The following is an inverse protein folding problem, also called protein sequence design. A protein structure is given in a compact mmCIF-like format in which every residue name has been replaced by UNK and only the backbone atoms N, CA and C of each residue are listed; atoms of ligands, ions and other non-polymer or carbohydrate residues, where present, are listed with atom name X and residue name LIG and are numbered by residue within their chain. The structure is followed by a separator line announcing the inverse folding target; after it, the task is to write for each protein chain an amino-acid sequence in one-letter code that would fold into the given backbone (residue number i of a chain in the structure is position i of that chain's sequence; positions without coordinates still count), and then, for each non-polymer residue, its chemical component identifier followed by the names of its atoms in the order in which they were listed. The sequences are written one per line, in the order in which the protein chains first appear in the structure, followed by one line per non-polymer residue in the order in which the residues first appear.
data_IF_214393590694
#
_entry.id   IF_214393590694
#
_cell.length_a   1.000
_cell.length_b   1.000
_cell.length_c   1.000
_cell.angle_alpha   90.00
_cell.angle_beta   90.00
_cell.angle_gamma   90.00
#
_symmetry.space_group_name_H-M   'P 1'
#
loop_
_entity.id
_entity.type
_entity.pdbx_description
1 polymer ?
#
# COMPACT_ATOMS: atom_id res chain seq x y z
N UNK A 1 -13.79 -15.16 5.15
CA UNK A 1 -12.23 -15.69 4.98
C UNK A 1 -11.15 -14.96 6.21
N UNK A 2 -11.21 -14.80 7.20
CA UNK A 2 -10.28 -13.90 7.58
C UNK A 2 -9.28 -14.47 7.93
N UNK A 3 -7.78 -14.16 7.16
CA UNK A 3 -6.60 -15.26 7.53
C UNK A 3 -5.93 -14.50 8.71
N UNK A 4 -5.33 -15.02 9.61
CA UNK A 4 -4.89 -14.12 11.07
C UNK A 4 -3.54 -13.99 10.82
N UNK A 5 -2.43 -13.76 9.60
CA UNK A 5 -1.55 -13.30 9.09
C UNK A 5 -1.85 -11.60 8.92
N UNK A 6 -2.76 -11.17 8.60
CA UNK A 6 -2.99 -9.77 7.41
C UNK A 6 -2.49 -9.98 6.38
N UNK A 7 -2.24 -10.92 5.53
CA UNK A 7 -1.20 -11.31 4.52
C UNK A 7 -2.14 -11.62 3.21
N UNK A 8 -3.80 -11.15 3.18
CA UNK A 8 -4.31 -11.30 2.12
C UNK A 8 -4.03 -10.53 0.38
N UNK A 9 -3.10 -9.68 0.58
CA UNK A 9 -2.36 -8.52 -0.78
C UNK A 9 -1.08 -9.56 -1.05
N UNK A 10 -0.39 -9.72 0.36
CA UNK A 10 0.95 -9.97 -0.42
C UNK A 10 0.48 -11.45 -1.47
N UNK A 11 -0.57 -12.21 -1.16
CA UNK A 11 -0.94 -13.23 -1.94
C UNK A 11 -1.59 -12.91 -3.55
N UNK A 12 -2.81 -11.66 -3.29
CA UNK A 12 -3.41 -11.32 -4.26
C UNK A 12 -2.42 -10.53 -5.52
N UNK A 13 -1.48 -9.61 -5.26
CA UNK A 13 -0.47 -9.18 -5.85
C UNK A 13 0.95 -9.10 -4.86
N UNK A 14 1.77 -10.42 -5.51
CA UNK A 14 2.97 -10.32 -5.01
C UNK A 14 3.94 -9.78 -5.56
N UNK A 15 3.71 -8.96 -6.63
CA UNK A 15 4.42 -8.03 -7.95
C UNK A 15 5.23 -6.75 -7.52
N UNK A 16 4.38 -6.25 -6.76
CA UNK A 16 4.69 -4.63 -6.36
C UNK A 16 5.29 -5.30 -4.79
N UNK A 17 5.36 -6.32 -4.03
CA UNK A 17 6.37 -6.21 -3.10
C UNK A 17 7.62 -6.99 -3.50
N UNK A 18 8.37 -7.25 -4.61
CA UNK A 18 9.55 -7.90 -5.17
C UNK A 18 10.23 -6.82 -5.23
N UNK A 19 11.61 -7.48 -4.97
CA UNK A 19 12.52 -6.20 -4.51
C UNK A 19 12.50 -5.79 -3.38
N UNK A 20 11.47 -5.55 -2.60
CA UNK A 20 11.50 -4.52 -1.07
C UNK A 20 12.04 -5.70 -0.31
N UNK A 21 13.21 -4.75 0.77
CA UNK A 21 14.05 -5.08 1.77
C UNK A 21 12.52 -5.60 2.98
N UNK A 22 12.94 -6.66 3.58
CA UNK A 22 12.12 -7.27 4.78
C UNK A 22 11.20 -6.15 5.61
N UNK A 23 12.37 -4.92 6.07
CA UNK A 23 11.73 -3.72 6.60
C UNK A 23 10.78 -2.93 6.07
N UNK A 24 11.25 -2.69 4.21
CA UNK A 24 10.17 -1.84 3.50
C UNK A 24 8.86 -2.59 3.20
N UNK A 25 8.94 -4.26 3.50
CA UNK A 25 7.82 -4.93 3.09
C UNK A 25 6.63 -4.64 4.27
N UNK A 26 7.38 -4.88 6.03
CA UNK A 26 6.64 -5.00 6.72
C UNK A 26 6.20 -3.52 7.17
N UNK A 27 6.72 -2.24 6.66
CA UNK A 27 5.87 -0.89 6.62
C UNK A 27 4.65 -0.61 6.19
N UNK A 28 4.88 -1.54 4.50
CA UNK A 28 3.49 -1.15 4.07
C UNK A 28 2.90 -2.02 4.68
N UNK A 29 3.23 -3.17 4.69
CA UNK A 29 2.04 -4.19 5.51
C UNK A 29 0.93 -3.96 6.36
N UNK A 30 2.56 -3.38 7.30
CA UNK A 30 1.57 -2.38 8.55
C UNK A 30 0.21 -1.38 8.22
N UNK A 31 0.83 -0.61 7.35
CA UNK A 31 0.02 1.04 6.86
C UNK A 31 -0.68 0.09 6.13
N UNK A 32 -1.00 -0.28 5.23
CA UNK A 32 -1.82 -0.99 4.21
C UNK A 32 -3.07 -2.06 5.69
N UNK A 33 -2.44 -2.65 6.36
CA UNK A 33 -3.65 -3.18 7.69
C UNK A 33 -4.28 -2.10 8.00
N UNK A 34 -3.79 -1.52 8.46
CA UNK A 34 -4.10 0.08 10.10
C UNK A 34 -5.12 0.70 8.73
N UNK A 35 -5.12 1.08 7.79
CA UNK A 35 -5.87 1.79 6.42
C UNK A 35 -7.17 0.73 6.48
N UNK A 36 -6.94 -0.50 6.21
CA UNK A 36 -8.31 -1.52 5.94
C UNK A 36 -8.87 -1.53 7.23
N UNK A 37 -8.77 -1.50 8.35
CA UNK A 37 -9.32 -1.41 9.60
C UNK A 37 -10.21 -0.60 9.89
N UNK A 38 -9.62 0.73 9.34
CA UNK A 38 -10.34 2.17 8.93
C UNK A 38 -11.42 2.10 8.04
N UNK A 39 -11.91 1.07 7.22
CA UNK A 39 -12.37 1.45 5.72
C UNK A 39 -11.92 1.23 4.71
N UNK A 40 -10.72 1.34 4.67
CA UNK A 40 -10.11 1.58 3.02
C UNK A 40 -10.52 0.25 2.36
N UNK A 41 -10.47 0.50 1.03
CA UNK A 41 -10.19 -1.04 -0.14
C UNK A 41 -9.49 -0.86 -0.97
N UNK A 42 -7.89 -1.11 -0.74
CA UNK A 42 -7.22 -1.14 -1.36
C UNK A 42 -7.17 -1.65 -2.53
N UNK A 43 -7.02 -0.76 -4.28
CA UNK A 43 -6.96 -1.61 -5.40
C UNK A 43 -4.88 -1.97 -5.51
N UNK A 44 -4.70 -2.65 -6.65
CA UNK A 44 -3.39 -2.57 -6.78
C UNK A 44 -2.55 -1.36 -7.16
N UNK A 45 -3.22 -0.35 -7.93
CA UNK A 45 -2.69 0.84 -7.98
C UNK A 45 -2.16 1.41 -6.55
N UNK A 46 -3.32 1.44 -5.81
CA UNK A 46 -3.02 2.06 -4.44
C UNK A 46 -1.99 1.53 -3.73
N UNK A 47 -1.89 0.06 -3.47
CA UNK A 47 -0.69 -0.65 -2.89
C UNK A 47 0.70 -0.08 -3.82
N UNK A 48 0.61 -0.06 -5.18
CA UNK A 48 1.74 0.71 -5.68
C UNK A 48 2.21 1.98 -5.27
N UNK A 49 1.20 2.81 -5.11
CA UNK A 49 1.46 4.17 -4.49
C UNK A 49 1.74 4.12 -3.36
N UNK A 50 1.78 3.02 -2.40
CA UNK A 50 2.28 3.47 -1.16
C UNK A 50 3.40 2.62 -0.93
N UNK A 51 3.49 1.87 -1.78
CA UNK A 51 4.65 1.30 -1.86
C UNK A 51 6.20 2.39 -2.25
N UNK A 52 5.78 2.86 -2.77
CA UNK A 52 7.05 3.97 -3.88
C UNK A 52 6.44 5.43 -2.82
N UNK A 53 5.54 5.65 -1.77
CA UNK A 53 5.90 6.43 -0.78
C UNK A 53 6.79 5.71 -0.01
N UNK A 54 7.02 4.67 0.67
CA UNK A 54 7.81 4.18 1.79
C UNK A 54 8.94 3.59 0.99
N UNK A 55 8.98 3.51 -0.27
CA UNK A 55 10.87 3.45 -1.07
C UNK A 55 11.50 4.51 -1.57
N UNK A 56 10.67 6.19 -0.84
CA UNK A 56 11.02 7.01 -1.29
C UNK A 56 11.69 7.57 -2.61
N UNK A 57 10.58 6.73 -3.12
CA UNK A 57 10.48 7.41 -4.85
C UNK A 57 9.81 7.67 -5.09
N UNK A 58 8.51 8.72 -3.80
CA UNK A 58 7.65 9.52 -4.30
C UNK A 58 8.15 10.15 -2.70
N UNK A 59 7.07 11.84 -2.75
CA UNK A 59 6.59 12.28 -1.34
C UNK A 59 5.68 11.78 -0.56
N UNK A 60 5.44 11.50 0.57
CA UNK A 60 3.93 11.36 1.23
C UNK A 60 3.37 12.91 0.46
N UNK A 61 3.58 13.94 0.45
CA UNK A 61 3.24 14.99 0.43
C UNK A 61 2.45 15.15 -1.66
N UNK A 62 3.77 14.36 -2.71
CA UNK A 62 3.45 14.39 -4.10
C UNK A 62 1.83 13.33 -3.98
N UNK A 63 1.90 12.18 -2.96
CA UNK A 63 1.12 10.78 -2.97
C UNK A 63 -0.43 12.03 -2.12
N UNK A 64 -0.44 12.16 -1.60
CA UNK A 64 -1.31 13.10 -1.13
C UNK A 64 -2.43 14.02 -1.97
N UNK A 65 -1.43 14.77 -3.01
CA UNK A 65 -2.04 15.44 -3.81
C UNK A 65 -2.16 14.55 -5.44
N UNK A 66 -1.53 13.70 -5.30
CA UNK A 66 -2.06 12.36 -6.64
C UNK A 66 -3.17 11.57 -6.52
N UNK A 67 -3.68 11.68 -4.55
CA UNK A 67 -4.79 11.35 -4.42
C UNK A 67 -5.92 12.14 -4.27
N UNK A 68 -5.15 13.17 -4.00
CA UNK A 68 -6.58 14.41 -4.32
C UNK A 68 -6.80 14.83 -6.11
N UNK A 69 -6.03 14.63 -6.65
CA UNK A 69 -6.14 15.15 -7.89
C UNK A 69 -7.11 13.84 -8.88
N UNK A 70 -6.79 13.12 -8.20
CA UNK A 70 -6.83 11.40 -8.73
C UNK A 70 -8.84 11.55 -8.32
N UNK A 71 -9.41 12.03 -7.80
CA UNK A 71 -10.80 11.35 -7.12
C UNK A 71 -11.37 12.55 -8.13
N UNK A 72 -11.20 13.26 -9.01
CA UNK A 72 -11.96 13.82 -10.00
C UNK A 72 -12.17 13.56 -11.34
N UNK A 73 -12.52 12.61 -11.61
CA UNK A 73 -12.80 12.34 -13.13
C UNK A 73 -13.79 10.96 -13.24
#
# INVERSE_FOLDING_TARGET
MRNPDGSTWLHRWPDPFDGLSAEQRRIVITAVADNVLEGWRPSRADIQALIDVVCGNTTTEDYINAVRTGGAA
#
